data_IF_847922111547
#
_entry.id   IF_847922111547
#
_cell.length_a   1.000
_cell.length_b   1.000
_cell.length_c   1.000
_cell.angle_alpha   90.00
_cell.angle_beta   90.00
_cell.angle_gamma   90.00
#
_symmetry.space_group_name_H-M   'P 1'
#
loop_
_entity.id
_entity.type
_entity.pdbx_description
1 polymer ?
#
# COMPACT_ATOMS: atom_id res chain seq x y z
N UNK A 1 14.15 6.42 -12.74
CA UNK A 1 12.66 7.25 -13.35
C UNK A 1 11.47 7.67 -12.56
N UNK A 2 10.93 7.25 -11.40
CA UNK A 2 9.81 7.41 -10.36
C UNK A 2 10.64 8.38 -9.60
N UNK A 3 11.33 8.52 -9.34
CA UNK A 3 12.45 9.69 -8.59
C UNK A 3 12.14 11.32 -9.14
N UNK A 4 12.57 11.30 -10.49
CA UNK A 4 12.65 12.47 -10.98
C UNK A 4 10.89 12.98 -11.31
N UNK A 5 10.12 12.35 -11.23
CA UNK A 5 8.83 13.02 -11.14
C UNK A 5 7.89 13.08 -10.06
N UNK A 6 8.43 12.18 -8.71
CA UNK A 6 7.95 12.28 -7.21
C UNK A 6 7.60 13.81 -6.94
N UNK A 7 8.68 14.88 -7.46
CA UNK A 7 8.67 16.27 -6.96
C UNK A 7 7.40 17.04 -7.26
N UNK A 8 7.75 16.58 -8.88
CA UNK A 8 5.86 17.55 -9.33
C UNK A 8 4.92 17.02 -8.93
N UNK A 9 4.75 15.49 -8.33
CA UNK A 9 3.69 15.26 -8.51
C UNK A 9 3.11 15.56 -6.33
N UNK A 10 4.34 15.62 -5.71
CA UNK A 10 4.33 16.14 -4.93
C UNK A 10 3.51 17.59 -4.36
N UNK A 11 4.35 18.45 -5.18
CA UNK A 11 3.67 19.86 -5.34
C UNK A 11 2.92 20.07 -6.35
N UNK A 12 1.86 19.01 -6.60
CA UNK A 12 0.64 19.09 -7.05
C UNK A 12 -0.68 18.51 -6.34
N UNK A 13 -0.67 18.64 -5.04
CA UNK A 13 -1.61 17.82 -4.07
C UNK A 13 -2.04 16.47 -4.68
N UNK A 14 -1.66 15.70 -5.28
CA UNK A 14 -1.82 14.40 -5.60
C UNK A 14 -1.35 13.30 -5.12
N UNK A 15 -1.66 12.44 -5.04
CA UNK A 15 -1.25 11.00 -4.49
C UNK A 15 -0.25 10.45 -5.46
N UNK A 16 0.90 10.08 -4.51
CA UNK A 16 1.81 9.78 -4.97
C UNK A 16 2.39 8.02 -4.80
N UNK A 17 1.61 7.23 -5.95
CA UNK A 17 1.45 6.03 -6.28
C UNK A 17 2.94 5.15 -7.29
N UNK A 18 3.55 4.28 -5.88
CA UNK A 18 4.16 3.86 -6.12
C UNK A 18 3.89 1.72 -6.36
N UNK A 19 4.42 1.32 -7.61
CA UNK A 19 4.19 -0.26 -7.55
C UNK A 19 5.95 -0.51 -7.61
N UNK A 20 6.11 -1.43 -6.61
CA UNK A 20 7.21 -2.01 -5.65
C UNK A 20 7.06 -3.42 -6.79
N UNK A 21 8.23 -3.67 -7.62
CA UNK A 21 8.48 -4.54 -8.72
C UNK A 21 9.77 -5.43 -8.54
N UNK A 22 10.07 -6.64 -8.77
CA UNK A 22 11.45 -7.30 -8.78
C UNK A 22 12.10 -6.36 -10.03
N UNK A 23 13.04 -6.01 -9.99
CA UNK A 23 14.17 -5.70 -11.13
C UNK A 23 13.74 -4.60 -12.05
N UNK A 24 12.81 -3.94 -11.93
CA UNK A 24 12.21 -2.70 -13.28
C UNK A 24 11.75 -2.06 -12.68
N UNK A 25 10.62 -1.34 -11.15
CA UNK A 25 10.37 -0.16 -11.28
C UNK A 25 10.85 0.46 -10.47
N UNK A 26 10.75 0.03 -9.16
CA UNK A 26 11.02 0.53 -7.60
C UNK A 26 11.47 -0.91 -6.85
N UNK A 27 12.17 -0.18 -5.96
CA UNK A 27 12.67 -1.56 -4.93
C UNK A 27 12.33 -0.62 -3.65
N UNK A 28 12.29 -1.54 -2.40
CA UNK A 28 12.10 -0.92 -1.11
C UNK A 28 12.68 0.05 -0.85
N UNK A 29 14.05 0.11 -0.70
CA UNK A 29 15.39 0.87 -0.72
C UNK A 29 15.39 2.52 -1.33
N UNK A 30 14.89 2.42 -2.49
CA UNK A 30 14.40 3.42 -2.91
C UNK A 30 13.03 3.82 -2.75
N UNK A 31 12.25 3.39 -2.45
CA UNK A 31 11.05 3.83 -1.53
C UNK A 31 10.81 4.72 -0.32
N UNK A 32 12.07 3.64 0.56
CA UNK A 32 12.77 4.40 1.29
C UNK A 32 13.33 5.53 1.26
N UNK A 33 14.00 5.89 0.22
CA UNK A 33 14.49 7.00 0.37
C UNK A 33 13.74 8.17 -0.35
N UNK A 34 12.52 8.24 -1.25
CA UNK A 34 11.17 8.82 -1.50
C UNK A 34 10.60 9.31 -0.51
N UNK A 35 10.54 8.48 0.36
CA UNK A 35 9.55 8.48 2.22
C UNK A 35 10.70 9.53 2.84
N UNK A 36 11.98 9.32 2.92
CA UNK A 36 12.85 10.64 4.00
C UNK A 36 12.63 12.17 2.66
N UNK A 37 12.09 12.38 1.89
CA UNK A 37 12.40 13.44 0.87
C UNK A 37 11.37 14.19 1.06
N UNK A 38 10.00 13.24 1.05
CA UNK A 38 8.68 13.68 0.61
C UNK A 38 7.77 13.63 1.69
N UNK A 39 8.38 13.02 2.53
CA UNK A 39 7.68 12.55 4.42
C UNK A 39 6.52 11.09 3.62
N UNK A 40 5.70 11.13 4.29
CA UNK A 40 4.29 9.88 4.56
C UNK A 40 3.52 9.95 4.35
N UNK A 41 2.73 10.94 3.72
CA UNK A 41 1.56 11.45 3.40
C UNK A 41 1.44 11.54 2.17
N UNK A 42 0.04 11.46 1.74
CA UNK A 42 -0.30 11.33 0.67
C UNK A 42 0.12 9.84 -0.59
N UNK A 43 0.61 8.76 0.58
CA UNK A 43 1.75 8.15 -0.48
C UNK A 43 0.95 6.48 -0.61
N UNK A 44 0.87 6.16 -1.72
CA UNK A 44 0.06 4.90 -1.60
C UNK A 44 1.95 3.98 -2.36
N UNK A 45 1.46 2.32 -1.82
CA UNK A 45 2.28 1.82 -2.30
C UNK A 45 1.77 0.55 -3.07
N UNK A 46 2.12 -0.30 -3.55
CA UNK A 46 1.31 -1.41 -4.03
C UNK A 46 2.55 -2.71 -4.28
N UNK A 47 2.63 -3.82 -4.14
CA UNK A 47 3.21 -4.78 -5.51
C UNK A 47 3.03 -5.05 -6.43
N UNK A 48 1.95 -4.36 -7.04
CA UNK A 48 1.50 -5.23 -8.19
C UNK A 48 1.49 -6.59 -8.59
N UNK A 49 1.12 -7.49 -7.53
CA UNK A 49 0.64 -8.59 -7.67
C UNK A 49 -0.11 -9.40 -8.77
N UNK A 50 0.56 -9.34 -10.14
CA UNK A 50 -0.09 -9.18 -11.53
C UNK A 50 0.14 -10.74 -12.15
N UNK A 51 0.09 -10.75 -13.26
CA UNK A 51 0.66 -12.03 -13.91
C UNK A 51 1.99 -12.22 -14.78
N UNK A 52 2.32 -10.97 -14.11
CA UNK A 52 4.09 -11.16 -14.49
C UNK A 52 4.94 -11.66 -13.35
N UNK A 53 6.31 -11.82 -13.06
CA UNK A 53 7.48 -11.86 -11.89
C UNK A 53 7.09 -10.68 -10.64
N UNK A 54 5.81 -11.18 -10.05
CA UNK A 54 5.45 -10.41 -8.89
C UNK A 54 5.55 -11.16 -7.33
N UNK A 55 5.98 -10.26 -6.76
CA UNK A 55 5.64 -10.85 -5.25
C UNK A 55 4.99 -10.08 -4.17
N UNK A 56 3.72 -10.45 -4.11
CA UNK A 56 2.61 -9.85 -2.89
C UNK A 56 3.50 -9.15 -1.68
N UNK A 57 4.43 -10.17 -1.35
CA UNK A 57 5.17 -9.13 -0.33
C UNK A 57 6.12 -8.45 -0.20
N UNK A 58 5.92 -7.53 -1.18
CA UNK A 58 6.73 -6.12 -1.70
C UNK A 58 6.10 -5.29 -0.78
N UNK A 59 5.05 -5.56 -0.51
CA UNK A 59 4.15 -4.16 0.74
C UNK A 59 5.03 -4.48 2.11
N UNK A 60 4.96 -5.44 2.75
CA UNK A 60 5.18 -6.43 3.86
C UNK A 60 6.96 -5.96 4.06
N UNK A 61 7.59 -6.31 2.60
CA UNK A 61 8.90 -6.01 2.85
C UNK A 61 9.30 -4.47 3.06
N UNK A 62 8.98 -3.67 1.91
CA UNK A 62 8.75 -2.26 2.20
C UNK A 62 8.62 -1.47 3.51
N UNK A 63 7.48 -1.82 4.28
CA UNK A 63 7.30 -1.85 5.70
C UNK A 63 8.39 -2.06 6.88
N UNK A 64 8.79 -3.43 6.31
CA UNK A 64 10.19 -3.68 6.73
C UNK A 64 11.56 -2.74 7.03
N UNK A 65 11.77 -2.55 5.61
CA UNK A 65 12.31 -1.41 4.80
C UNK A 65 12.50 -0.15 5.52
N UNK A 66 11.31 0.29 5.57
CA UNK A 66 11.04 1.45 6.60
C UNK A 66 11.48 1.15 7.83
N UNK A 67 10.77 0.21 8.84
CA UNK A 67 11.57 0.10 9.95
C UNK A 67 12.97 0.03 10.22
N UNK A 68 14.09 -0.80 9.26
CA UNK A 68 15.11 -0.76 9.23
C UNK A 68 16.21 0.66 9.30
N UNK A 69 15.06 1.71 8.20
CA UNK A 69 15.75 2.82 8.12
C UNK A 69 15.19 4.39 9.28
N UNK A 70 14.41 3.36 10.58
CA UNK A 70 14.33 4.24 11.43
C UNK A 70 13.05 4.82 11.34
N UNK A 71 11.56 4.42 10.34
CA UNK A 71 10.78 5.24 10.47
C UNK A 71 10.33 4.45 11.98
N UNK A 72 9.06 5.07 12.27
CA UNK A 72 8.52 4.55 13.70
C UNK A 72 6.88 3.70 13.00
N UNK A 73 6.59 2.83 13.84
CA UNK A 73 5.10 1.96 13.20
C UNK A 73 4.31 2.97 13.05
N UNK A 74 4.02 4.12 13.40
CA UNK A 74 3.09 5.29 12.65
C UNK A 74 3.21 5.51 11.27
N UNK A 75 4.44 5.70 11.29
CA UNK A 75 5.01 6.03 9.77
C UNK A 75 4.50 4.96 8.94
N UNK A 76 5.08 3.79 9.23
CA UNK A 76 4.65 2.72 8.53
C UNK A 76 3.22 1.99 8.26
N UNK A 77 2.85 2.12 9.58
CA UNK A 77 0.89 2.03 9.33
C UNK A 77 0.34 3.37 8.44
N UNK A 78 0.77 4.18 8.85
CA UNK A 78 0.27 5.29 7.61
C UNK A 78 0.40 4.68 6.64
N UNK A 79 1.42 4.69 5.55
CA UNK A 79 1.70 4.36 4.73
C UNK A 79 1.08 2.75 3.64
N UNK A 80 0.91 2.28 4.70
CA UNK A 80 0.26 0.89 4.54
C UNK A 80 -0.74 0.90 4.33
N UNK A 81 -1.67 1.37 5.71
CA UNK A 81 -2.95 1.22 6.08
C UNK A 81 -3.73 2.78 5.99
N UNK A 82 -3.64 3.59 6.98
CA UNK A 82 -4.18 4.61 6.51
C UNK A 82 -4.36 5.38 5.45
N UNK A 83 -3.16 5.90 4.71
CA UNK A 83 -2.81 6.48 3.42
C UNK A 83 -4.09 5.57 2.48
N UNK A 84 -3.99 4.28 1.94
CA UNK A 84 -4.92 3.41 1.05
C UNK A 84 -6.72 3.87 2.10
N UNK A 85 -6.47 3.45 2.78
CA UNK A 85 -8.12 3.88 3.94
C UNK A 85 -8.18 5.57 2.68
N UNK A 86 -7.88 6.37 3.25
CA UNK A 86 -7.83 7.86 2.98
C UNK A 86 -8.36 7.86 1.69
N UNK A 87 -7.41 7.88 0.35
CA UNK A 87 -7.78 7.60 -0.91
C UNK A 87 -8.79 6.86 -1.04
N UNK A 88 -9.06 5.41 -1.13
CA UNK A 88 -10.49 4.61 -1.51
C UNK A 88 -11.48 5.60 -1.11
N UNK A 89 -11.44 5.80 0.68
CA UNK A 89 -12.50 6.07 1.28
C UNK A 89 -13.39 7.04 0.35
N UNK A 90 -12.07 8.04 0.18
CA UNK A 90 -12.74 9.34 -0.69
C UNK A 90 -14.17 9.19 -1.62
N UNK A 91 -14.19 7.34 -2.37
CA UNK A 91 -15.28 7.29 -3.10
C UNK A 91 -16.65 6.79 -2.08
N UNK A 92 -16.69 6.56 -1.17
CA UNK A 92 -17.64 6.25 -0.30
C UNK A 92 -18.00 5.07 -0.11
N UNK A 93 -16.96 4.02 -1.18
CA UNK A 93 -17.55 2.74 -1.02
C UNK A 93 -16.96 1.71 -0.71
N UNK A 94 -15.75 2.37 0.65
CA UNK A 94 -14.49 1.51 1.52
C UNK A 94 -15.18 0.99 2.15
N UNK A 95 -16.12 -0.26 2.64
CA UNK A 95 -16.39 -0.60 4.03
C UNK A 95 -15.00 -0.78 4.65
N UNK A 96 -15.44 -0.33 5.95
CA UNK A 96 -14.65 -0.33 6.95
C UNK A 96 -14.77 -1.30 8.08
N UNK A 97 -16.08 -1.31 8.16
CA UNK A 97 -16.69 -2.01 9.07
C UNK A 97 -16.59 -3.82 8.97
N UNK A 98 -16.64 -4.49 10.17
CA UNK A 98 -16.74 -5.98 9.99
C UNK A 98 -17.70 -6.52 9.40
N UNK A 99 -17.15 -7.32 8.30
CA UNK A 99 -18.12 -8.02 7.31
C UNK A 99 -18.91 -8.84 8.28
N UNK A 100 -20.18 -8.95 7.89
CA UNK A 100 -21.40 -9.82 8.41
C UNK A 100 -20.81 -11.47 8.06
N UNK A 101 -20.42 -12.30 8.87
CA UNK A 101 -20.84 -13.52 8.97
C UNK A 101 -21.70 -13.85 8.01
N UNK A 102 -21.71 -14.40 6.96
CA UNK A 102 -23.06 -15.00 6.67
C UNK A 102 -23.14 -16.42 6.57
N UNK A 103 -24.26 -16.98 6.68
CA UNK A 103 -24.25 -18.55 6.82
C UNK A 103 -23.76 -19.52 5.47
N UNK A 104 -23.73 -20.60 5.54
CA UNK A 104 -23.29 -21.47 4.83
C UNK A 104 -24.23 -21.19 3.08
N UNK A 105 -23.04 -21.58 2.43
CA UNK A 105 -24.35 -21.32 0.52
C UNK A 105 -24.13 -22.20 -0.10
N UNK A 106 -25.71 -22.91 -0.87
CA UNK A 106 -24.98 -23.72 -2.04
C UNK A 106 -25.15 -25.27 -1.20
N UNK A 107 -25.49 -25.05 -0.23
CA UNK A 107 -24.99 -26.63 0.73
C UNK A 107 -23.24 -26.35 0.94
N UNK A 108 -22.38 -25.48 1.01
CA UNK A 108 -21.12 -25.43 1.53
C UNK A 108 -21.27 -25.56 3.05
N UNK A 109 -19.58 -25.53 3.48
CA UNK A 109 -19.54 -25.77 5.14
C UNK A 109 -18.69 -24.23 5.41
N UNK A 110 -18.46 -23.57 4.35
CA UNK A 110 -17.70 -22.51 4.66
C UNK A 110 -18.30 -21.09 4.82
N UNK A 111 -18.42 -20.12 6.22
CA UNK A 111 -18.85 -19.35 6.57
C UNK A 111 -18.20 -18.33 5.34
N UNK A 112 -19.31 -17.36 4.93
CA UNK A 112 -18.82 -16.38 3.92
C UNK A 112 -18.88 -14.70 4.84
N UNK A 113 -17.45 -14.04 4.46
CA UNK A 113 -17.44 -13.58 4.90
C UNK A 113 -17.14 -13.11 6.55
N UNK A 114 -16.44 -14.05 7.02
CA UNK A 114 -15.38 -14.36 8.53
C UNK A 114 -14.73 -14.91 8.12
N UNK A 115 -13.62 -14.71 9.04
CA UNK A 115 -12.36 -15.80 9.72
C UNK A 115 -12.48 -16.74 9.94
#
# INVERSE_FOLDING_TARGET
MNEVTAPIVADSGCWLGFSIYPDTKMNENRMVAILREHGTDRILVNSAADWGRSDPLKTHRTGRAMLAAGFDQSDVDKVLWLNPITFYGQSGRLAMDDTEVHGTFAGNSILRGGS
#
